data_IF_248321519801
#
_entry.id   IF_248321519801
#
_cell.length_a   1.000
_cell.length_b   1.000
_cell.length_c   1.000
_cell.angle_alpha   90.00
_cell.angle_beta   90.00
_cell.angle_gamma   90.00
#
_symmetry.space_group_name_H-M   'P 1'
#
loop_
_entity.id
_entity.type
_entity.pdbx_description
1 polymer ?
#
# COMPACT_ATOMS: atom_id res chain seq x y z
N UNK A 1 15.28 -19.82 -33.33
CA UNK A 1 15.35 -19.82 -32.06
C UNK A 1 13.54 -18.85 -31.76
N UNK A 2 13.13 -20.01 -31.42
CA UNK A 2 11.54 -18.86 -31.33
C UNK A 2 12.20 -18.18 -29.95
N UNK A 3 12.32 -17.26 -29.55
CA UNK A 3 12.04 -16.19 -28.96
C UNK A 3 11.49 -17.10 -27.42
N UNK A 4 12.96 -17.17 -26.55
CA UNK A 4 12.49 -17.97 -25.06
C UNK A 4 11.78 -17.01 -24.15
N UNK A 5 9.93 -17.67 -24.32
CA UNK A 5 9.12 -16.82 -23.11
C UNK A 5 9.56 -16.64 -22.51
N UNK A 6 10.26 -15.48 -21.07
CA UNK A 6 10.25 -15.05 -20.04
C UNK A 6 8.37 -15.80 -19.30
N UNK A 7 8.97 -16.18 -18.23
CA UNK A 7 8.21 -16.25 -17.01
C UNK A 7 8.43 -15.89 -15.76
N UNK A 8 7.74 -15.48 -15.02
CA UNK A 8 7.37 -14.69 -13.83
C UNK A 8 6.58 -15.34 -13.02
N UNK A 9 6.84 -15.87 -11.78
CA UNK A 9 6.42 -16.07 -10.25
C UNK A 9 6.08 -14.97 -9.46
N UNK A 10 4.63 -14.65 -9.80
CA UNK A 10 4.41 -13.41 -9.04
C UNK A 10 3.65 -13.93 -7.44
N UNK A 11 4.45 -13.55 -6.17
CA UNK A 11 3.75 -13.91 -5.18
C UNK A 11 3.41 -12.43 -3.85
N UNK A 12 2.09 -12.27 -3.90
CA UNK A 12 1.02 -11.65 -3.44
C UNK A 12 1.24 -12.01 -1.31
N UNK A 13 1.32 -10.94 -0.72
CA UNK A 13 0.94 -11.08 0.85
C UNK A 13 -1.27 -11.01 0.43
N UNK A 14 -1.19 -11.87 1.10
CA UNK A 14 -2.86 -12.03 1.29
C UNK A 14 -3.81 -11.31 1.32
N UNK A 15 -3.07 -10.08 1.29
CA UNK A 15 -4.26 -8.96 1.67
C UNK A 15 -4.54 -8.00 0.81
N UNK A 16 -5.95 -7.28 0.45
CA UNK A 16 -6.35 -6.54 -1.06
C UNK A 16 -5.57 -5.39 -1.16
N UNK A 17 -4.70 -4.86 -0.17
CA UNK A 17 -4.02 -3.84 -0.19
C UNK A 17 -2.68 -4.22 -0.68
N UNK A 18 -2.34 -5.92 -0.97
CA UNK A 18 -1.21 -6.18 -1.38
C UNK A 18 -1.18 -6.88 -2.81
N UNK A 19 -2.17 -7.67 -2.51
CA UNK A 19 -2.81 -8.48 -4.10
C UNK A 19 -2.83 -7.55 -4.90
N UNK A 20 -4.48 -7.11 -4.67
CA UNK A 20 -4.64 -5.68 -5.98
C UNK A 20 -3.34 -5.23 -6.85
N UNK A 21 -2.27 -4.61 -5.90
CA UNK A 21 -1.32 -3.69 -6.89
C UNK A 21 -0.76 -4.50 -7.16
N UNK A 22 -0.19 -5.76 -6.98
CA UNK A 22 1.09 -6.58 -7.59
C UNK A 22 0.01 -7.31 -8.65
N UNK A 23 -1.11 -7.69 -8.98
CA UNK A 23 -2.32 -8.49 -9.60
C UNK A 23 -2.37 -7.21 -11.11
N UNK A 24 -2.45 -5.80 -10.50
CA UNK A 24 -2.46 -4.90 -11.31
C UNK A 24 -0.96 -4.99 -12.09
N UNK A 25 0.42 -4.33 -11.72
CA UNK A 25 1.54 -5.01 -12.28
C UNK A 25 1.52 -6.39 -13.06
N UNK A 26 1.15 -7.29 -12.66
CA UNK A 26 1.21 -9.12 -13.65
C UNK A 26 0.46 -8.68 -15.27
N UNK A 27 -0.61 -7.75 -14.75
CA UNK A 27 -1.37 -7.33 -16.08
C UNK A 27 -0.82 -6.28 -17.15
N UNK A 28 0.07 -5.33 -16.34
CA UNK A 28 0.68 -4.74 -17.01
C UNK A 28 2.20 -4.90 -17.92
N UNK A 29 3.09 -6.51 -17.06
CA UNK A 29 3.89 -7.16 -17.74
C UNK A 29 3.28 -8.44 -18.72
N UNK A 30 2.24 -8.84 -18.27
CA UNK A 30 1.11 -9.44 -19.71
C UNK A 30 0.55 -9.07 -20.91
N UNK A 31 0.14 -7.53 -21.40
CA UNK A 31 0.59 -6.89 -21.54
C UNK A 31 1.66 -6.17 -22.51
N UNK A 32 2.77 -6.93 -22.03
CA UNK A 32 4.05 -6.48 -22.95
C UNK A 32 4.76 -8.29 -23.31
N UNK A 33 3.86 -8.59 -22.70
CA UNK A 33 4.18 -10.42 -23.62
C UNK A 33 4.86 -11.35 -22.69
N UNK A 34 5.18 -10.60 -21.20
CA UNK A 34 5.53 -11.47 -20.24
C UNK A 34 4.61 -12.76 -19.84
N UNK A 35 5.10 -14.06 -19.55
CA UNK A 35 4.24 -15.07 -18.97
C UNK A 35 4.09 -14.69 -17.15
N UNK A 36 2.98 -14.93 -16.73
CA UNK A 36 3.30 -15.17 -15.21
C UNK A 36 1.59 -16.13 -14.81
N UNK A 37 2.45 -16.44 -14.00
CA UNK A 37 2.17 -17.10 -12.85
C UNK A 37 1.46 -16.63 -11.51
N UNK A 38 0.66 -15.71 -11.12
CA UNK A 38 -0.06 -15.38 -9.93
C UNK A 38 -0.45 -16.27 -8.88
N UNK A 39 0.28 -16.52 -7.44
CA UNK A 39 -0.03 -17.09 -6.19
C UNK A 39 -1.23 -16.57 -5.86
N UNK A 40 -2.12 -17.30 -5.44
CA UNK A 40 -3.41 -17.13 -4.92
C UNK A 40 -4.12 -18.17 -3.65
N UNK A 41 -4.68 -17.71 -2.47
CA UNK A 41 -5.40 -18.92 -1.80
C UNK A 41 -7.09 -18.71 -2.26
N UNK A 42 -7.72 -19.69 -2.18
CA UNK A 42 -9.06 -19.96 -2.44
C UNK A 42 -9.54 -18.89 -2.00
N UNK A 43 -9.81 -18.18 -0.70
CA UNK A 43 -10.19 -16.88 -0.53
C UNK A 43 -10.34 -15.62 -1.51
N UNK A 44 -8.72 -15.58 -1.93
CA UNK A 44 -8.54 -14.67 -2.36
C UNK A 44 -8.64 -14.85 -4.27
N UNK A 45 -8.26 -16.02 -4.77
CA UNK A 45 -8.63 -16.77 -6.00
C UNK A 45 -9.77 -15.81 -6.99
N UNK A 46 -11.18 -14.87 -6.19
CA UNK A 46 -11.95 -14.74 -7.05
C UNK A 46 -11.58 -13.29 -7.47
N UNK A 47 -10.56 -12.55 -6.95
CA UNK A 47 -9.73 -10.73 -7.23
C UNK A 47 -9.45 -10.88 -8.68
N UNK A 48 -8.73 -12.65 -8.51
CA UNK A 48 -7.75 -12.76 -10.05
C UNK A 48 -9.20 -12.70 -10.95
N UNK A 49 -9.08 -11.98 -12.38
CA UNK A 49 -9.93 -11.88 -13.69
C UNK A 49 -9.97 -13.20 -13.70
N UNK A 50 -10.85 -14.02 -14.26
CA UNK A 50 -11.39 -15.32 -15.22
C UNK A 50 -10.79 -15.23 -16.47
N UNK A 51 -9.95 -15.72 -17.24
CA UNK A 51 -10.09 -15.45 -18.73
C UNK A 51 -9.27 -14.17 -19.19
N UNK A 52 -8.26 -13.53 -18.32
CA UNK A 52 -7.93 -12.27 -18.80
C UNK A 52 -6.96 -12.04 -20.03
N UNK A 53 -5.94 -13.68 -19.66
CA UNK A 53 -4.95 -13.57 -20.83
C UNK A 53 -4.24 -14.63 -20.95
N UNK A 54 -4.01 -15.83 -22.14
CA UNK A 54 -3.22 -16.65 -21.66
C UNK A 54 -2.12 -16.64 -21.00
N UNK A 55 -1.01 -15.78 -21.45
CA UNK A 55 0.33 -15.40 -20.28
C UNK A 55 -0.44 -15.44 -19.17
N UNK A 56 -1.51 -15.03 -18.36
CA UNK A 56 -1.54 -14.71 -16.89
C UNK A 56 -2.28 -16.30 -16.57
N UNK A 57 -1.70 -16.73 -15.56
CA UNK A 57 -2.43 -18.19 -14.90
C UNK A 57 -2.36 -17.86 -13.59
N UNK A 58 -3.14 -18.95 -13.05
CA UNK A 58 -3.23 -18.99 -11.27
C UNK A 58 -2.59 -20.28 -10.78
N UNK A 59 -1.71 -19.95 -9.47
CA UNK A 59 -1.38 -21.13 -8.89
C UNK A 59 -2.11 -21.20 -7.93
N UNK A 60 -3.00 -22.01 -6.92
CA UNK A 60 -4.22 -21.78 -6.32
C UNK A 60 -3.45 -22.70 -5.03
N UNK A 61 -2.66 -21.88 -3.77
CA UNK A 61 -2.22 -22.51 -3.10
C UNK A 61 -2.90 -23.06 -1.90
N UNK A 62 -3.09 -23.86 -0.73
CA UNK A 62 -3.56 -24.19 0.14
C UNK A 62 -3.70 -22.86 1.16
N UNK A 63 -5.12 -23.51 2.18
CA UNK A 63 -5.39 -22.00 3.05
C UNK A 63 -4.47 -22.25 4.08
N UNK A 64 -4.13 -20.67 4.63
CA UNK A 64 -3.03 -20.52 5.47
C UNK A 64 -3.74 -21.09 6.98
N UNK A 65 -2.95 -22.33 7.30
CA UNK A 65 -3.24 -22.45 9.08
C UNK A 65 -2.51 -21.95 10.04
N UNK A 66 -3.42 -21.39 11.19
CA UNK A 66 -2.77 -20.64 12.47
C UNK A 66 -2.58 -21.66 13.68
N UNK A 67 -1.96 -22.45 13.56
CA UNK A 67 -1.88 -23.24 15.00
C UNK A 67 -1.48 -22.59 16.41
N UNK A 68 -1.62 -21.27 16.37
CA UNK A 68 -1.34 -20.42 17.27
C UNK A 68 -2.48 -18.86 17.46
N UNK A 69 -3.07 -18.99 18.31
CA UNK A 69 -4.00 -17.79 18.43
C UNK A 69 -3.52 -16.74 18.87
N UNK A 70 -2.52 -16.73 19.98
CA UNK A 70 -1.83 -15.68 20.47
C UNK A 70 -0.54 -15.26 19.48
N UNK A 71 -0.29 -15.58 18.21
CA UNK A 71 0.89 -15.42 17.83
C UNK A 71 0.56 -14.37 17.04
N UNK A 72 1.21 -12.70 17.03
CA UNK A 72 1.10 -11.63 16.02
C UNK A 72 0.69 -12.09 15.11
N UNK A 73 -0.53 -12.41 13.96
CA UNK A 73 -0.51 -12.00 12.59
C UNK A 73 0.18 -12.64 11.64
N UNK A 74 0.57 -11.85 11.73
CA UNK A 74 1.54 -11.28 10.50
C UNK A 74 2.80 -11.87 10.27
N UNK A 75 3.35 -12.36 11.33
CA UNK A 75 4.47 -13.28 11.56
C UNK A 75 3.84 -14.62 11.52
N UNK A 76 2.71 -15.28 12.34
CA UNK A 76 1.82 -16.36 11.81
C UNK A 76 1.22 -16.73 10.85
N UNK A 77 1.01 -15.58 9.81
CA UNK A 77 0.30 -15.61 8.41
C UNK A 77 1.92 -16.10 7.68
N UNK A 78 2.88 -15.32 8.05
CA UNK A 78 4.35 -15.37 7.00
C UNK A 78 4.88 -16.67 7.16
N UNK A 79 4.78 -17.12 8.30
CA UNK A 79 5.50 -18.63 8.78
C UNK A 79 5.06 -19.47 7.96
N UNK A 80 3.83 -19.29 8.28
CA UNK A 80 3.14 -20.77 8.11
C UNK A 80 2.93 -20.61 6.32
N UNK A 81 3.05 -19.56 5.91
CA UNK A 81 3.02 -19.53 3.84
C UNK A 81 4.79 -19.99 4.18
N UNK A 82 5.84 -19.39 4.96
CA UNK A 82 7.13 -20.25 4.51
C UNK A 82 7.25 -21.84 4.41
N UNK A 83 6.50 -22.15 5.51
CA UNK A 83 6.07 -24.10 5.81
C UNK A 83 5.55 -24.79 4.81
N UNK A 84 4.52 -24.28 4.25
CA UNK A 84 3.41 -24.72 3.58
C UNK A 84 3.52 -24.41 2.50
N UNK A 85 4.13 -23.54 1.71
CA UNK A 85 4.20 -22.87 0.34
C UNK A 85 5.63 -23.32 -0.06
N UNK A 86 6.45 -23.22 0.77
CA UNK A 86 8.24 -23.17 -0.44
C UNK A 86 7.97 -24.98 -0.32
N UNK A 87 7.60 -26.02 -0.38
CA UNK A 87 7.82 -27.21 -0.88
C UNK A 87 6.71 -27.18 -1.96
N UNK A 88 6.40 -27.18 -1.88
CA UNK A 88 4.72 -27.07 -2.92
C UNK A 88 5.84 -26.03 -4.01
N UNK A 89 5.89 -24.82 -4.09
CA UNK A 89 6.38 -23.97 -4.88
C UNK A 89 7.46 -24.20 -5.71
N UNK A 90 8.73 -25.28 -4.65
CA UNK A 90 9.53 -25.50 -4.95
C UNK A 90 9.37 -26.65 -5.93
N UNK A 91 8.84 -27.76 -5.45
CA UNK A 91 8.44 -29.02 -6.49
C UNK A 91 7.92 -28.28 -7.44
N UNK A 92 7.04 -27.78 -7.90
CA UNK A 92 6.03 -26.53 -8.77
C UNK A 92 6.94 -26.34 -9.86
N UNK A 93 7.86 -25.22 -9.31
CA UNK A 93 8.94 -24.85 -10.20
C UNK A 93 9.50 -25.21 -11.11
N UNK A 94 10.14 -26.28 -10.11
CA UNK A 94 11.24 -27.62 -11.05
C UNK A 94 10.41 -28.50 -11.80
N UNK A 95 9.40 -28.95 -11.69
CA UNK A 95 8.31 -29.92 -13.01
C UNK A 95 7.20 -28.96 -13.85
N UNK A 96 7.67 -27.52 -13.87
CA UNK A 96 6.65 -26.89 -14.16
C UNK A 96 7.48 -26.49 -16.41
N UNK A 97 6.54 -26.99 -17.10
CA UNK A 97 6.88 -27.13 -18.54
C UNK A 97 7.81 -25.54 -19.08
N UNK A 98 7.36 -24.45 -18.29
CA UNK A 98 7.79 -23.41 -18.38
C UNK A 98 8.58 -22.49 -17.41
N UNK A 99 9.49 -23.20 -16.60
CA UNK A 99 9.90 -22.45 -15.39
C UNK A 99 9.93 -21.16 -15.18
N UNK A 100 9.65 -20.94 -14.07
CA UNK A 100 10.12 -19.12 -13.53
C UNK A 100 11.40 -18.75 -13.87
N UNK A 101 11.76 -17.91 -14.73
CA UNK A 101 12.99 -17.30 -14.82
C UNK A 101 13.19 -16.16 -13.70
N UNK A 102 12.05 -15.81 -13.06
CA UNK A 102 12.39 -14.79 -12.01
C UNK A 102 10.80 -14.81 -11.11
N UNK A 103 10.98 -14.39 -9.79
CA UNK A 103 10.50 -14.92 -8.90
C UNK A 103 10.59 -13.12 -8.20
N UNK A 104 8.99 -12.37 -8.41
CA UNK A 104 8.62 -11.20 -8.18
C UNK A 104 7.84 -11.48 -6.73
N UNK A 105 7.92 -10.87 -5.41
CA UNK A 105 6.99 -11.22 -4.50
C UNK A 105 7.01 -10.03 -3.28
N UNK A 106 5.83 -9.55 -2.96
CA UNK A 106 5.41 -8.70 -2.02
C UNK A 106 6.97 -8.86 -0.64
N UNK A 107 6.82 -7.49 -0.54
CA UNK A 107 8.07 -7.47 0.73
C UNK A 107 7.82 -7.78 2.05
N UNK A 108 7.06 -8.43 2.38
CA UNK A 108 5.94 -9.34 3.76
C UNK A 108 7.01 -10.82 3.26
N UNK A 109 7.21 -11.32 2.32
CA UNK A 109 7.38 -12.43 1.98
C UNK A 109 9.26 -12.69 1.46
N UNK A 110 10.03 -11.92 2.37
CA UNK A 110 11.69 -11.63 2.36
C UNK A 110 11.42 -13.69 2.13
N UNK A 111 11.33 -14.13 2.71
CA UNK A 111 11.66 -16.04 3.00
C UNK A 111 11.64 -16.55 1.33
N UNK A 112 10.63 -16.05 0.80
CA UNK A 112 10.74 -16.04 -0.77
C UNK A 112 12.25 -16.15 -1.78
N UNK A 113 13.40 -15.33 -0.55
CA UNK A 113 14.76 -15.49 -1.02
C UNK A 113 15.47 -16.73 -1.61
N UNK A 114 14.68 -17.69 -0.37
CA UNK A 114 15.82 -19.11 -0.28
C UNK A 114 14.84 -19.65 -1.65
N UNK A 115 13.75 -19.64 -1.76
CA UNK A 115 13.00 -20.39 -2.39
C UNK A 115 14.03 -19.70 -3.91
N UNK A 116 14.10 -18.31 -4.38
CA UNK A 116 14.97 -17.64 -5.42
C UNK A 116 16.29 -18.46 -5.92
N UNK A 117 16.76 -18.77 -4.19
CA UNK A 117 17.92 -18.87 -4.22
C UNK A 117 18.02 -20.53 -4.79
N UNK A 118 17.85 -21.63 -4.46
CA UNK A 118 17.29 -22.89 -4.58
C UNK A 118 16.73 -22.90 -5.85
N UNK A 119 15.93 -22.11 -6.63
CA UNK A 119 15.61 -22.24 -8.18
C UNK A 119 16.92 -21.85 -9.04
N UNK A 120 18.03 -21.07 -8.31
CA UNK A 120 18.74 -20.43 -9.18
C UNK A 120 18.19 -19.33 -9.72
N UNK A 121 17.23 -18.59 -9.43
CA UNK A 121 16.51 -17.24 -10.31
C UNK A 121 16.69 -15.67 -9.93
N UNK A 122 16.73 -14.74 -10.50
CA UNK A 122 17.07 -13.35 -9.42
C UNK A 122 15.20 -13.87 -8.90
N UNK A 123 15.29 -12.62 -7.57
CA UNK A 123 14.39 -12.28 -6.49
C UNK A 123 14.06 -11.00 -7.04
N UNK A 124 12.82 -10.71 -7.29
CA UNK A 124 12.25 -8.93 -6.65
C UNK A 124 11.71 -8.98 -5.62
N UNK A 125 11.69 -7.70 -5.33
CA UNK A 125 10.91 -7.44 -4.16
C UNK A 125 9.94 -6.47 -5.11
N UNK A 126 8.26 -6.54 -4.58
CA UNK A 126 7.52 -5.95 -4.85
C UNK A 126 6.80 -5.12 -3.66
N UNK A 127 7.10 -3.48 -4.12
CA UNK A 127 6.55 -2.83 -2.93
C UNK A 127 4.96 -2.18 -3.05
N UNK A 128 4.16 -2.11 -2.93
CA UNK A 128 2.89 -1.57 -2.51
C UNK A 128 2.83 -0.32 -1.90
N UNK A 129 3.44 -0.41 -0.83
CA UNK A 129 4.21 0.93 0.07
C UNK A 129 4.89 1.66 -0.89
N UNK A 130 4.94 3.36 -0.50
CA UNK A 130 6.21 4.28 -1.07
C UNK A 130 7.66 3.83 -0.70
N UNK A 131 8.01 4.59 -1.30
CA UNK A 131 9.49 4.56 -1.56
C UNK A 131 10.04 4.77 0.07
N UNK A 132 9.48 5.95 0.23
CA UNK A 132 9.59 6.59 1.72
C UNK A 132 9.55 5.51 3.20
N UNK A 133 8.31 5.36 3.04
CA UNK A 133 7.85 3.92 4.26
C UNK A 133 8.91 2.52 3.72
N UNK A 134 9.28 2.43 2.72
CA UNK A 134 10.07 1.77 2.88
C UNK A 134 11.37 1.73 2.99
N UNK A 135 11.97 2.99 2.99
CA UNK A 135 13.42 3.18 3.23
C UNK A 135 13.19 3.21 4.90
N UNK A 136 12.37 4.11 5.56
CA UNK A 136 12.38 3.84 7.19
C UNK A 136 12.10 2.85 7.80
N UNK A 137 11.89 1.72 6.97
CA UNK A 137 11.38 0.36 7.65
C UNK A 137 12.92 -0.68 6.96
N UNK A 138 13.34 -0.31 5.90
CA UNK A 138 14.58 -0.96 5.93
C UNK A 138 15.89 -0.37 7.12
N UNK A 139 15.82 1.10 7.42
CA UNK A 139 16.66 1.67 8.16
C UNK A 139 16.65 0.74 9.64
N UNK A 140 15.32 0.64 10.03
CA UNK A 140 14.52 0.55 11.31
C UNK A 140 15.29 -1.07 11.45
N UNK A 141 14.66 -1.96 10.99
CA UNK A 141 15.07 -3.67 11.01
C UNK A 141 16.83 -3.87 10.77
N UNK A 142 17.51 -2.70 9.75
CA UNK A 142 18.88 -2.62 9.76
C UNK A 142 19.53 -2.36 10.46
N UNK A 143 19.80 -1.15 10.96
CA UNK A 143 20.68 -0.34 11.40
C UNK A 143 20.28 -0.11 13.46
N UNK A 144 18.57 -0.71 13.42
CA UNK A 144 18.25 -0.68 14.70
C UNK A 144 18.50 0.58 15.89
N UNK A 145 17.83 1.79 15.22
CA UNK A 145 18.10 3.01 15.97
C UNK A 145 17.74 2.62 17.46
N UNK A 146 18.64 3.39 18.03
CA UNK A 146 18.24 3.66 19.88
C UNK A 146 16.64 4.74 19.74
N UNK A 147 16.17 4.44 20.92
CA UNK A 147 14.75 5.21 21.30
C UNK A 147 15.43 6.58 22.12
N UNK A 148 15.82 7.41 21.68
CA UNK A 148 16.53 9.03 22.74
C UNK A 148 15.05 9.27 24.01
N UNK A 149 16.00 9.93 24.62
CA UNK A 149 14.64 10.10 26.24
C UNK A 149 13.57 11.05 26.21
N UNK A 150 13.51 11.54 25.30
CA UNK A 150 12.12 12.08 24.85
C UNK A 150 11.17 11.00 23.70
N UNK A 151 11.47 10.23 23.84
CA UNK A 151 10.87 8.51 22.74
C UNK A 151 10.62 8.79 21.64
N UNK A 152 11.71 9.59 21.36
CA UNK A 152 11.88 9.72 19.41
C UNK A 152 12.88 8.86 18.71
N UNK A 153 12.45 8.54 17.60
CA UNK A 153 13.76 8.19 16.70
C UNK A 153 14.10 8.59 15.68
N UNK A 154 15.14 8.92 15.52
CA UNK A 154 16.30 9.56 14.54
C UNK A 154 16.29 9.00 13.42
N UNK A 155 16.31 9.55 11.62
CA UNK A 155 16.84 8.67 11.25
C UNK A 155 17.60 9.32 9.66
N UNK A 156 18.81 9.65 10.50
CA UNK A 156 19.56 10.83 9.75
C UNK A 156 20.23 10.35 8.53
N UNK A 157 20.28 9.11 8.35
CA UNK A 157 20.95 8.07 7.10
C UNK A 157 19.45 8.79 5.62
N UNK A 158 18.63 8.54 6.11
CA UNK A 158 17.76 9.11 5.02
C UNK A 158 17.26 10.62 4.59
N UNK A 159 16.86 10.41 3.45
CA UNK A 159 16.60 11.84 3.23
C UNK A 159 15.80 12.58 4.08
N UNK A 160 15.93 14.03 4.25
CA UNK A 160 15.00 15.01 4.87
C UNK A 160 15.50 14.45 6.59
N UNK A 161 15.93 13.21 6.90
CA UNK A 161 16.54 12.95 8.55
C UNK A 161 15.15 13.19 8.82
N UNK A 162 14.11 12.21 8.63
CA UNK A 162 12.77 12.46 9.51
C UNK A 162 13.35 11.67 11.16
N UNK A 163 11.98 12.11 11.63
CA UNK A 163 12.01 12.24 13.35
C UNK A 163 10.49 11.59 13.63
N UNK A 164 10.09 10.27 13.96
CA UNK A 164 9.17 9.57 14.65
C UNK A 164 9.22 9.75 16.19
N UNK A 165 8.03 9.99 16.96
CA UNK A 165 7.40 9.82 18.12
C UNK A 165 7.49 8.07 17.92
N UNK A 166 8.03 7.50 19.00
CA UNK A 166 8.48 5.94 18.47
C UNK A 166 7.26 5.48 19.13
N UNK A 167 5.82 5.82 19.30
CA UNK A 167 4.42 5.02 19.20
C UNK A 167 4.29 5.12 17.86
N UNK A 168 4.68 6.13 17.02
CA UNK A 168 4.31 6.49 15.46
C UNK A 168 4.94 4.62 14.27
N UNK A 169 6.14 4.31 15.16
CA UNK A 169 6.87 3.29 14.36
C UNK A 169 5.80 1.80 14.25
N UNK A 170 6.32 1.27 13.13
CA UNK A 170 5.32 -0.05 13.31
C UNK A 170 4.94 -0.74 14.25
N UNK A 171 3.92 -1.61 14.58
CA UNK A 171 3.65 -2.16 15.79
C UNK A 171 4.75 -3.24 15.78
N UNK A 172 5.20 -3.91 15.36
CA UNK A 172 5.93 -5.09 15.23
C UNK A 172 7.13 -4.52 15.72
N UNK A 173 7.33 -3.43 15.56
CA UNK A 173 8.96 -3.07 16.16
C UNK A 173 9.23 -2.83 17.26
N UNK A 174 7.69 -2.18 17.85
CA UNK A 174 7.48 -1.81 18.82
C UNK A 174 7.52 -2.32 20.37
N UNK A 175 6.47 -3.53 19.67
CA UNK A 175 5.65 -4.22 21.16
C UNK A 175 6.26 -5.80 20.96
N UNK A 176 7.06 -6.20 19.97
CA UNK A 176 7.83 -7.74 20.08
C UNK A 176 9.29 -7.23 20.77
N UNK A 177 9.34 -8.68 21.47
CA UNK A 177 10.63 -8.48 21.99
C UNK A 177 11.71 -8.79 21.36
N UNK A 178 12.42 -8.37 21.34
CA UNK A 178 13.83 -8.27 20.61
C UNK A 178 14.71 -9.80 21.17
N UNK A 179 15.50 -10.58 20.09
CA UNK A 179 15.15 -11.63 20.77
C UNK A 179 14.81 -13.02 20.57
N UNK A 180 13.18 -13.04 20.62
CA UNK A 180 12.07 -13.31 20.62
C UNK A 180 11.70 -13.66 19.05
N UNK A 181 11.60 -15.06 19.29
CA UNK A 181 11.06 -15.88 17.72
C UNK A 181 10.08 -14.80 16.77
N UNK A 182 9.64 -14.14 16.89
CA UNK A 182 8.44 -13.13 16.13
C UNK A 182 9.23 -12.02 15.84
N UNK A 183 10.13 -11.37 16.48
CA UNK A 183 10.76 -10.06 16.62
C UNK A 183 11.66 -10.36 15.33
N UNK A 184 12.79 -11.84 16.04
CA UNK A 184 13.94 -12.09 14.58
C UNK A 184 13.60 -12.60 13.66
N UNK A 185 12.50 -13.52 13.12
CA UNK A 185 11.61 -14.24 12.21
C UNK A 185 11.05 -12.62 11.24
N UNK A 186 10.83 -11.75 12.03
CA UNK A 186 9.92 -10.78 11.05
C UNK A 186 11.50 -9.36 10.69
N UNK A 187 12.54 -9.54 11.53
CA UNK A 187 13.82 -8.77 11.16
C UNK A 187 14.47 -9.89 9.93
N UNK A 188 14.71 -10.73 9.74
CA UNK A 188 15.29 -11.64 9.10
C UNK A 188 14.37 -11.01 7.61
N UNK A 189 12.95 -11.71 7.46
CA UNK A 189 12.00 -11.35 6.29
C UNK A 189 12.31 -10.21 5.75
N UNK A 190 12.71 -9.39 6.99
CA UNK A 190 12.56 -7.57 6.16
C UNK A 190 14.16 -7.61 5.57
N UNK A 191 15.23 -7.92 6.65
CA UNK A 191 16.89 -8.00 6.06
C UNK A 191 16.59 -9.11 4.58
N UNK A 192 16.29 -10.05 4.09
CA UNK A 192 15.95 -10.32 3.00
C UNK A 192 15.74 -9.56 2.01
N UNK A 193 15.06 -8.47 1.77
CA UNK A 193 14.50 -7.42 0.96
C UNK A 193 15.85 -6.98 0.51
N UNK A 194 16.83 -6.69 1.45
CA UNK A 194 18.05 -5.92 1.14
C UNK A 194 18.91 -6.60 0.05
N UNK A 195 18.60 -8.25 0.01
CA UNK A 195 18.92 -9.09 -0.12
C UNK A 195 18.47 -9.58 -1.98
N UNK A 196 17.98 -8.50 -2.17
CA UNK A 196 16.66 -8.57 -3.63
C UNK A 196 17.77 -8.42 -4.63
N UNK A 197 17.11 -9.13 -5.87
CA UNK A 197 18.14 -8.79 -7.27
C UNK A 197 17.32 -7.04 -8.08
N UNK A 198 16.40 -7.03 -7.26
CA UNK A 198 15.82 -5.31 -7.51
C UNK A 198 14.05 -5.19 -6.89
N UNK A 199 13.82 -4.08 -7.23
CA UNK A 199 12.98 -3.79 -6.31
C UNK A 199 11.83 -2.78 -7.37
N UNK A 200 10.47 -3.44 -7.45
CA UNK A 200 9.36 -2.44 -7.98
C UNK A 200 8.40 -2.09 -7.50
N UNK A 201 8.43 -0.54 -6.93
CA UNK A 201 7.39 0.25 -6.46
C UNK A 201 6.45 0.76 -7.14
N UNK A 202 5.54 0.29 -6.65
CA UNK A 202 3.94 1.59 -6.80
C UNK A 202 3.90 2.80 -6.62
N UNK A 203 4.87 3.41 -7.18
CA UNK A 203 4.80 4.77 -6.89
C UNK A 203 5.65 5.80 -8.79
N UNK A 204 5.38 6.72 -8.50
CA UNK A 204 6.05 7.43 -9.73
C UNK A 204 7.35 8.32 -9.19
N UNK A 205 8.18 8.72 -10.18
CA UNK A 205 9.50 9.28 -10.11
C UNK A 205 9.14 10.89 -9.66
N UNK A 206 8.33 11.38 -10.02
CA UNK A 206 8.39 12.77 -9.52
C UNK A 206 7.02 13.31 -8.09
N UNK A 207 6.75 11.85 -7.46
CA UNK A 207 5.96 12.03 -6.24
C UNK A 207 7.57 11.60 -4.59
N UNK A 208 8.25 10.74 -5.72
CA UNK A 208 9.22 10.20 -4.42
C UNK A 208 10.74 9.96 -5.07
N UNK A 209 11.30 10.89 -5.96
CA UNK A 209 12.52 10.76 -6.44
C UNK A 209 13.67 10.39 -5.86
N UNK A 210 13.46 11.15 -4.46
CA UNK A 210 14.74 11.49 -3.74
C UNK A 210 14.88 10.25 -3.08
N UNK A 211 13.81 9.22 -2.23
CA UNK A 211 13.64 8.35 -1.31
C UNK A 211 13.97 7.40 -2.92
N UNK A 212 13.32 7.41 -3.98
CA UNK A 212 13.62 6.33 -5.24
C UNK A 212 15.40 6.34 -5.24
N UNK A 213 15.94 7.54 -5.51
CA UNK A 213 17.55 7.55 -5.59
C UNK A 213 18.31 6.93 -3.99
N UNK A 214 17.62 7.14 -3.20
CA UNK A 214 18.49 6.75 -1.75
C UNK A 214 18.53 5.42 -2.03
N UNK A 215 16.95 4.47 -2.38
CA UNK A 215 17.15 3.07 -2.45
C UNK A 215 18.08 2.05 -3.40
N UNK A 216 18.56 3.17 -4.86
CA UNK A 216 19.36 2.70 -5.50
C UNK A 216 20.86 2.67 -4.83
N UNK A 217 20.75 3.55 -3.96
CA UNK A 217 22.67 3.96 -3.41
C UNK A 217 22.28 2.85 -2.22
N UNK A 218 21.25 2.66 -1.87
CA UNK A 218 21.01 1.73 -0.49
C UNK A 218 21.45 0.20 -0.72
N UNK A 219 21.41 -0.30 -2.10
CA UNK A 219 20.66 -1.58 -2.68
C UNK A 219 22.37 -2.07 -3.33
N UNK A 220 23.21 -0.48 -3.78
CA UNK A 220 24.09 0.00 -4.98
C UNK A 220 24.18 -0.77 -6.25
N UNK A 221 23.12 -0.73 -6.56
CA UNK A 221 22.51 -0.96 -7.68
C UNK A 221 21.26 -0.43 -8.64
N UNK A 222 21.29 0.34 -9.90
CA UNK A 222 20.32 0.86 -10.43
C UNK A 222 19.07 -0.03 -10.91
N UNK A 223 18.53 -1.12 -10.13
CA UNK A 223 17.43 -1.97 -10.41
C UNK A 223 16.51 -1.63 -9.49
N UNK A 224 15.67 -0.44 -9.46
CA UNK A 224 14.82 0.40 -8.81
C UNK A 224 14.11 0.86 -9.71
N UNK A 225 12.97 0.29 -10.24
CA UNK A 225 11.94 0.70 -10.95
C UNK A 225 10.12 1.17 -10.44
N UNK A 226 9.90 2.38 -10.86
CA UNK A 226 8.94 3.05 -9.78
C UNK A 226 7.52 2.81 -11.20
N UNK A 227 6.94 2.61 -11.21
CA UNK A 227 6.08 1.85 -11.96
C UNK A 227 4.58 2.47 -11.74
N UNK A 228 4.33 3.08 -10.89
CA UNK A 228 2.87 3.19 -10.43
C UNK A 228 2.42 4.47 -11.15
N UNK A 229 1.24 5.17 -10.80
CA UNK A 229 0.03 4.47 -9.76
C UNK A 229 -0.64 3.24 -10.74
N UNK A 230 -0.21 1.81 -10.80
CA UNK A 230 -0.92 1.19 -11.10
C UNK A 230 -2.45 0.50 -10.70
N UNK A 231 -2.86 1.45 -11.40
CA UNK A 231 -4.51 2.00 -11.04
C UNK A 231 -5.10 1.33 -12.19
N UNK A 232 -6.48 1.57 -12.41
CA UNK A 232 -7.26 1.53 -13.13
C UNK A 232 -7.86 2.77 -13.90
N UNK A 233 -7.49 3.32 -15.40
CA UNK A 233 -7.48 4.55 -15.85
C UNK A 233 -8.85 5.18 -15.21
N UNK A 234 -8.63 6.34 -14.38
CA UNK A 234 -9.27 7.47 -14.18
C UNK A 234 -10.19 7.79 -14.81
N UNK A 235 -11.68 8.00 -14.82
CA UNK A 235 -12.06 8.73 -15.71
C UNK A 235 -12.32 10.13 -15.91
N UNK A 236 -12.30 10.46 -16.70
CA UNK A 236 -11.90 12.35 -17.32
C UNK A 236 -13.31 13.36 -16.01
N UNK A 237 -12.94 13.39 -14.89
CA UNK A 237 -13.85 14.05 -13.78
C UNK A 237 -13.18 15.44 -13.64
N UNK A 238 -13.85 16.78 -14.68
CA UNK A 238 -13.49 18.05 -14.16
C UNK A 238 -14.28 18.56 -12.54
N UNK A 239 -13.33 19.04 -11.68
CA UNK A 239 -14.59 19.44 -10.28
C UNK A 239 -15.26 20.06 -10.84
N UNK A 240 -16.92 19.57 -10.43
CA UNK A 240 -18.18 20.21 -10.74
C UNK A 240 -18.36 21.67 -9.67
N UNK A 241 -19.24 22.01 -9.61
CA UNK A 241 -20.08 23.29 -8.99
C UNK A 241 -20.20 22.82 -7.18
N UNK A 242 -20.54 21.71 -7.19
CA UNK A 242 -20.76 20.91 -5.63
C UNK A 242 -19.73 20.41 -5.50
N UNK A 243 -19.36 20.64 -4.16
CA UNK A 243 -18.15 20.06 -3.71
C UNK A 243 -18.47 19.04 -3.21
N UNK A 244 -17.90 17.38 -2.42
CA UNK A 244 -18.44 16.87 -1.42
C UNK A 244 -17.28 16.24 -0.78
N UNK A 245 -16.87 16.20 0.18
CA UNK A 245 -15.56 15.50 1.08
C UNK A 245 -16.51 13.35 1.22
N UNK A 246 -15.24 13.41 0.60
CA UNK A 246 -15.71 11.58 0.98
C UNK A 246 -14.60 11.22 1.91
N UNK A 247 -14.88 10.53 2.75
CA UNK A 247 -14.54 9.51 3.98
C UNK A 247 -14.37 8.20 3.89
N UNK A 248 -13.00 7.90 3.91
CA UNK A 248 -12.96 6.21 4.50
C UNK A 248 -11.40 5.79 4.93
N UNK A 249 -11.02 4.72 5.91
CA UNK A 249 -10.32 4.71 6.02
C UNK A 249 -10.06 2.97 6.12
N UNK A 250 -10.35 2.77 4.31
CA UNK A 250 -9.47 1.49 4.38
C UNK A 250 -10.16 0.29 4.53
N UNK A 251 -9.44 -0.88 3.77
CA UNK A 251 -10.28 -1.83 4.09
C UNK A 251 -9.71 -2.83 5.75
N UNK A 252 -9.20 -1.75 6.09
CA UNK A 252 -8.59 -2.69 7.61
C UNK A 252 -9.11 -2.23 9.00
N UNK A 253 -8.83 -0.17 8.69
CA UNK A 253 -9.55 0.30 10.31
C UNK A 253 -10.77 0.28 10.37
N UNK A 254 -11.11 0.31 11.46
CA UNK A 254 -12.73 0.65 11.90
C UNK A 254 -12.79 1.50 13.23
N UNK A 255 -13.02 2.97 13.09
CA UNK A 255 -13.00 3.54 14.22
C UNK A 255 -13.54 3.15 15.51
N UNK A 256 -12.81 3.56 16.64
CA UNK A 256 -13.53 3.73 18.29
C UNK A 256 -14.97 4.12 17.80
N UNK A 257 -15.59 3.99 18.79
CA UNK A 257 -16.59 4.85 19.34
C UNK A 257 -16.41 6.11 19.41
N UNK A 258 -15.73 6.79 20.24
CA UNK A 258 -15.32 8.11 20.35
C UNK A 258 -14.63 8.76 19.08
N UNK A 259 -13.97 8.04 17.96
CA UNK A 259 -13.54 8.25 16.82
C UNK A 259 -14.58 8.86 15.91
N UNK A 260 -15.55 7.97 15.79
CA UNK A 260 -16.76 7.97 14.91
C UNK A 260 -17.97 8.93 15.60
N UNK A 261 -17.95 9.32 16.50
CA UNK A 261 -18.89 10.03 17.58
C UNK A 261 -18.33 11.84 16.52
N UNK A 262 -16.77 11.37 17.12
CA UNK A 262 -16.55 13.06 16.63
C UNK A 262 -16.73 13.61 14.83
N UNK A 263 -16.02 12.46 14.40
CA UNK A 263 -16.40 12.46 12.75
C UNK A 263 -17.46 12.88 12.60
N UNK A 264 -18.83 11.99 13.07
CA UNK A 264 -20.12 12.24 12.62
C UNK A 264 -20.39 13.82 12.60
N UNK A 265 -20.27 14.06 14.30
CA UNK A 265 -20.32 15.81 14.68
C UNK A 265 -19.94 16.97 13.93
N UNK A 266 -18.17 16.18 13.63
CA UNK A 266 -17.42 17.49 12.48
C UNK A 266 -18.14 17.49 11.00
N UNK A 267 -18.87 16.10 10.84
CA UNK A 267 -19.26 16.36 9.44
C UNK A 267 -20.47 17.13 9.50
N UNK A 268 -21.34 17.04 10.25
CA UNK A 268 -22.59 17.82 10.58
C UNK A 268 -22.38 19.16 10.86
N UNK A 269 -21.49 19.79 11.85
CA UNK A 269 -20.73 20.98 12.40
C UNK A 269 -20.08 21.67 10.70
N UNK A 270 -19.81 20.87 9.72
CA UNK A 270 -18.62 21.67 8.74
C UNK A 270 -20.13 21.96 7.80
N UNK A 271 -21.30 21.26 7.80
CA UNK A 271 -22.48 21.68 6.91
C UNK A 271 -22.20 21.35 5.30
N UNK A 272 -20.77 20.59 5.02
CA UNK A 272 -20.52 20.15 3.85
C UNK A 272 -21.46 18.81 3.42
N UNK A 273 -21.59 18.75 2.20
CA UNK A 273 -21.94 17.54 1.56
C UNK A 273 -20.88 16.48 1.12
N UNK A 274 -21.35 14.79 2.34
CA UNK A 274 -20.29 13.96 2.40
C UNK A 274 -20.68 12.50 1.65
N UNK A 275 -19.60 11.82 1.50
CA UNK A 275 -19.83 10.34 1.56
C UNK A 275 -18.98 9.99 2.22
N UNK A 276 -19.34 8.67 3.95
CA UNK A 276 -18.90 8.34 4.60
C UNK A 276 -18.72 6.47 4.56
N UNK A 277 -18.04 5.78 4.04
CA UNK A 277 -17.74 4.81 3.73
C UNK A 277 -17.28 3.75 5.36
N UNK A 278 -18.08 3.24 5.61
CA UNK A 278 -17.77 2.58 7.29
C UNK A 278 -17.59 1.27 6.61
N UNK A 279 -16.83 0.41 7.19
CA UNK A 279 -16.85 -0.89 7.29
C UNK A 279 -17.33 -2.06 8.17
N UNK A 280 -18.30 -3.17 8.06
CA UNK A 280 -18.90 -4.22 8.95
C UNK A 280 -17.93 -4.15 9.64
N UNK A 281 -18.18 -4.65 11.03
CA UNK A 281 -17.78 -5.27 12.47
C UNK A 281 -17.34 -6.96 11.64
N UNK A 282 -15.93 -7.11 11.86
CA UNK A 282 -15.95 -8.67 11.70
C UNK A 282 -15.67 -8.63 13.11
N UNK A 283 -15.19 -9.83 13.02
CA UNK A 283 -14.99 -10.96 14.64
C UNK A 283 -13.94 -9.94 15.41
N UNK A 284 -12.59 -9.31 14.88
CA UNK A 284 -11.33 -8.39 15.68
C UNK A 284 -12.13 -7.49 15.95
N UNK A 285 -12.85 -6.82 16.01
CA UNK A 285 -13.45 -5.35 15.91
C UNK A 285 -14.74 -5.51 16.67
N UNK A 286 -14.97 -6.85 17.93
CA UNK A 286 -16.18 -7.30 18.64
C UNK A 286 -15.58 -6.94 19.95
N UNK A 287 -14.44 -6.74 20.16
CA UNK A 287 -13.52 -6.58 21.71
C UNK A 287 -12.98 -5.38 21.75
N UNK A 288 -13.23 -4.36 20.81
CA UNK A 288 -12.22 -3.06 21.31
C UNK A 288 -13.53 -1.83 21.15
N UNK A 289 -14.72 -1.90 21.85
CA UNK A 289 -15.55 -0.67 22.18
C UNK A 289 -16.03 -0.25 20.95
N UNK A 290 -16.17 -1.26 19.61
CA UNK A 290 -16.85 -0.84 18.20
C UNK A 290 -18.28 -1.27 18.06
N UNK A 291 -18.71 -2.11 19.27
CA UNK A 291 -20.21 -2.47 19.07
C UNK A 291 -21.40 -1.33 18.56
N UNK A 292 -21.21 0.06 19.24
CA UNK A 292 -22.59 1.03 18.67
C UNK A 292 -22.15 1.73 17.44
N UNK A 293 -20.71 1.93 16.58
CA UNK A 293 -20.45 2.59 15.62
C UNK A 293 -21.41 2.60 14.80
N UNK A 294 -22.39 1.82 13.98
CA UNK A 294 -23.40 1.93 13.02
C UNK A 294 -24.63 2.20 13.36
N UNK A 295 -25.21 1.99 15.13
CA UNK A 295 -25.79 2.04 15.58
C UNK A 295 -26.57 3.30 15.36
N UNK A 296 -27.64 4.42 15.06
CA UNK A 296 -28.09 5.29 14.85
C UNK A 296 -27.41 6.50 13.73
N UNK A 297 -26.48 5.79 13.10
CA UNK A 297 -25.30 6.63 12.02
C UNK A 297 -25.79 7.40 10.84
N UNK A 298 -26.98 6.56 10.41
CA UNK A 298 -28.17 7.16 9.46
C UNK A 298 -28.73 8.15 9.81
N UNK A 299 -29.45 8.48 11.19
CA UNK A 299 -29.69 9.60 11.90
C UNK A 299 -28.94 10.69 12.28
N UNK A 300 -27.35 10.52 12.42
CA UNK A 300 -26.47 11.44 12.74
C UNK A 300 -26.19 12.23 11.73
N UNK A 301 -25.58 11.16 10.50
CA UNK A 301 -25.91 12.19 8.97
C UNK A 301 -26.62 12.70 8.55
N UNK A 302 -27.69 12.21 8.93
CA UNK A 302 -28.76 12.86 8.74
C UNK A 302 -29.12 13.26 6.57
N UNK A 303 -29.28 14.61 6.91
CA UNK A 303 -29.87 14.81 5.05
C UNK A 303 -28.18 15.19 4.18
N UNK A 304 -27.40 15.46 5.09
CA UNK A 304 -26.69 15.74 4.11
C UNK A 304 -25.02 15.41 3.77
N UNK A 305 -25.35 13.67 4.28
CA UNK A 305 -24.22 13.08 4.10
C UNK A 305 -25.19 11.26 3.35
N UNK A 306 -24.15 10.81 2.32
CA UNK A 306 -24.36 9.34 1.73
C UNK A 306 -23.72 7.84 2.44
N UNK A 307 -23.91 7.40 3.37
CA UNK A 307 -23.57 6.39 3.65
C UNK A 307 -23.25 4.97 2.87
N UNK A 308 -22.10 4.57 2.80
CA UNK A 308 -21.88 3.12 2.16
C UNK A 308 -21.24 1.92 3.32
N UNK A 309 -22.09 1.30 3.51
CA UNK A 309 -21.31 -0.04 4.36
C UNK A 309 -20.87 -1.38 3.20
N UNK A 310 -19.76 -1.82 4.08
CA UNK A 310 -18.98 -2.64 3.32
C UNK A 310 -17.67 -2.00 2.09
N UNK A 311 -17.80 -2.39 1.64
CA UNK A 311 -17.06 -2.15 0.05
C UNK A 311 -17.63 -0.64 -1.06
N UNK A 312 -16.82 0.45 -0.99
CA UNK A 312 -17.02 1.25 -1.54
C UNK A 312 -16.54 1.21 -2.73
N UNK A 313 -16.89 1.59 -3.75
CA UNK A 313 -16.01 1.93 -5.10
C UNK A 313 -15.29 3.03 -5.37
N UNK A 314 -14.36 3.38 -4.49
CA UNK A 314 -13.89 4.19 -3.60
C UNK A 314 -12.97 4.91 -5.15
N UNK A 315 -12.49 4.43 -6.22
CA UNK A 315 -12.01 5.10 -7.25
C UNK A 315 -12.90 5.69 -7.92
N UNK A 316 -14.29 5.18 -8.62
CA UNK A 316 -15.21 5.86 -8.81
C UNK A 316 -15.88 6.86 -8.27
N UNK A 317 -15.59 6.76 -6.78
CA UNK A 317 -16.06 8.19 -6.20
C UNK A 317 -14.65 9.40 -6.56
N UNK A 318 -13.67 8.75 -5.96
CA UNK A 318 -13.08 9.65 -5.82
C UNK A 318 -12.39 10.26 -7.40
N UNK A 319 -12.95 10.04 -8.34
CA UNK A 319 -12.93 10.46 -9.88
C UNK A 319 -14.42 11.11 -10.29
N UNK A 320 -14.89 11.25 -9.16
CA UNK A 320 -16.34 11.55 -9.59
C UNK A 320 -16.23 13.11 -9.58
N UNK A 321 -16.63 13.83 -10.11
CA UNK A 321 -16.25 15.52 -9.98
C UNK A 321 -16.53 16.48 -9.00
N UNK A 322 -17.67 15.79 -8.37
CA UNK A 322 -18.38 16.62 -7.22
C UNK A 322 -17.38 16.31 -5.65
N UNK A 323 -16.41 15.69 -6.31
CA UNK A 323 -15.72 15.02 -5.06
C UNK A 323 -14.44 15.78 -4.79
N UNK A 324 -14.32 16.66 -3.97
CA UNK A 324 -13.20 17.79 -3.60
C UNK A 324 -12.38 17.43 -2.48
N UNK A 325 -12.37 16.76 -1.48
CA UNK A 325 -11.73 16.34 -0.70
C UNK A 325 -11.63 14.48 -0.51
N UNK A 326 -10.71 14.44 0.49
CA UNK A 326 -10.83 13.04 1.01
C UNK A 326 -10.14 12.71 2.22
N UNK A 327 -10.85 12.76 3.38
CA UNK A 327 -10.50 11.96 4.68
C UNK A 327 -10.25 10.86 5.00
N UNK A 328 -8.65 10.06 5.36
CA UNK A 328 -8.42 9.12 4.40
C UNK A 328 -6.89 8.81 5.64
N UNK A 329 -7.06 7.21 5.78
CA UNK A 329 -5.85 6.89 7.02
C UNK A 329 -4.55 6.56 6.18
N UNK A 330 -4.82 7.23 4.91
CA UNK A 330 -3.44 7.67 4.35
C UNK A 330 -2.83 5.93 4.05
N UNK A 331 -3.48 4.88 3.85
CA UNK A 331 -2.84 4.02 3.21
C UNK A 331 -2.27 3.97 1.91
N UNK A 332 -1.25 3.45 1.18
CA UNK A 332 -0.47 3.77 -0.06
C UNK A 332 -1.35 3.91 -0.84
N UNK A 333 -1.77 3.02 -1.29
CA UNK A 333 -2.94 2.78 -2.53
C UNK A 333 -4.28 3.81 -2.52
N UNK A 334 -4.66 4.39 -1.32
CA UNK A 334 -5.89 5.13 -1.23
C UNK A 334 -4.79 6.48 -1.12
N UNK A 335 -3.62 6.52 -0.71
CA UNK A 335 -2.90 7.53 -1.39
C UNK A 335 -2.43 8.34 -2.62
N UNK A 336 -2.15 6.83 -3.97
CA UNK A 336 -2.68 7.05 -5.14
C UNK A 336 -3.71 7.59 -5.83
N UNK A 337 -4.60 6.79 -5.62
CA UNK A 337 -5.94 6.89 -5.90
C UNK A 337 -6.71 8.24 -5.55
N UNK A 338 -6.20 9.00 -4.25
CA UNK A 338 -6.36 10.18 -3.69
C UNK A 338 -5.49 11.53 -5.04
N UNK A 339 -4.23 10.61 -5.14
CA UNK A 339 -2.91 12.24 -5.88
C UNK A 339 -3.62 11.90 -7.52
N UNK A 340 -4.17 10.69 -8.04
CA UNK A 340 -4.29 10.30 -9.46
C UNK A 340 -5.43 11.43 -9.76
N UNK A 341 -6.86 11.43 -8.16
CA UNK A 341 -8.03 12.21 -8.71
C UNK A 341 -8.01 13.57 -8.43
N UNK A 342 -6.97 14.36 -7.85
CA UNK A 342 -6.54 15.36 -6.96
C UNK A 342 -7.05 16.07 -6.67
N UNK A 343 -8.01 15.24 -5.38
CA UNK A 343 -8.56 15.47 -3.90
C UNK A 343 -7.37 16.10 -3.21
N UNK A 344 -7.84 16.96 -2.45
CA UNK A 344 -6.98 17.88 -1.54
C UNK A 344 -7.29 16.61 -0.29
N UNK A 345 -6.31 15.82 0.26
CA UNK A 345 -6.72 14.94 1.42
C UNK A 345 -6.31 15.51 3.01
N UNK A 346 -7.13 14.83 3.86
CA UNK A 346 -6.74 15.06 5.19
C UNK A 346 -6.61 13.96 5.44
N UNK A 347 -5.61 14.35 6.28
CA UNK A 347 -4.76 12.40 6.82
C UNK A 347 -5.57 12.49 8.24
N UNK A 348 -5.56 11.11 7.97
CA UNK A 348 -5.58 10.49 9.76
C UNK A 348 -4.95 9.04 10.21
N UNK A 349 -3.53 9.47 9.52
CA UNK A 349 -2.88 7.94 9.91
C UNK A 349 -3.13 7.18 11.30
N UNK A 350 -3.36 5.99 10.86
CA UNK A 350 -4.07 4.88 12.30
C UNK A 350 -3.12 3.62 12.63
N UNK A 351 -1.92 3.77 11.42
CA UNK A 351 -1.06 2.35 12.27
C UNK A 351 0.06 2.13 10.70
N UNK A 352 0.91 1.08 10.64
CA UNK A 352 1.60 0.55 9.95
C UNK A 352 2.43 1.92 9.08
N UNK A 353 2.55 2.02 8.01
CA UNK A 353 3.53 2.86 7.28
C UNK A 353 2.53 4.22 6.49
N UNK A 354 1.58 4.62 7.20
CA UNK A 354 0.55 5.60 7.01
C UNK A 354 0.82 6.35 7.81
N UNK A 355 1.81 7.13 8.82
CA UNK A 355 2.37 7.89 9.61
C UNK A 355 3.78 8.76 8.77
N UNK A 356 4.19 7.76 7.93
CA UNK A 356 5.17 8.28 6.95
C UNK A 356 4.63 8.36 5.80
N UNK A 357 3.69 7.94 4.92
CA UNK A 357 2.53 8.42 3.90
C UNK A 357 2.26 9.91 4.23
N UNK A 358 1.48 10.18 5.60
CA UNK A 358 1.20 11.13 6.19
C UNK A 358 1.91 12.56 6.26
N UNK A 359 3.65 12.14 6.89
CA UNK A 359 4.55 12.94 6.60
C UNK A 359 5.01 13.56 4.97
N UNK A 360 4.77 12.76 4.34
CA UNK A 360 5.11 12.82 2.81
C UNK A 360 4.37 14.05 2.59
N UNK A 361 3.18 13.63 2.32
CA UNK A 361 2.02 14.35 1.74
C UNK A 361 1.88 16.11 2.18
N UNK A 362 2.08 16.08 3.70
CA UNK A 362 1.93 17.49 4.74
C UNK A 362 2.92 17.89 5.14
N UNK A 363 4.08 17.32 5.16
CA UNK A 363 5.33 17.87 5.64
C UNK A 363 6.32 18.28 4.50
N UNK A 364 5.78 17.39 3.89
CA UNK A 364 6.98 17.12 2.60
C UNK A 364 6.42 17.85 0.95
N UNK A 365 5.71 17.13 0.94
CA UNK A 365 4.79 18.01 -0.61
C UNK A 365 4.03 19.20 -0.59
N UNK A 366 3.25 18.86 0.79
CA UNK A 366 2.15 19.89 1.22
C UNK A 366 1.03 20.02 0.17
N UNK A 367 0.85 18.65 -0.12
CA UNK A 367 -0.86 18.52 -1.12
C UNK A 367 -1.75 18.06 -0.50
N UNK A 368 -1.64 18.08 1.03
CA UNK A 368 -2.63 17.31 1.92
C UNK A 368 -2.66 18.51 3.53
N UNK A 369 -3.86 18.01 4.24
CA UNK A 369 -3.38 18.51 5.76
C UNK A 369 -3.80 17.39 6.70
N UNK A 370 -3.10 17.68 7.78
CA UNK A 370 -3.45 16.90 9.05
C UNK A 370 -4.61 17.03 9.43
N UNK A 371 -5.57 16.05 9.71
CA UNK A 371 -6.77 16.01 10.75
C UNK A 371 -6.35 15.33 11.94
N UNK A 372 -5.84 14.89 11.92
CA UNK A 372 -5.82 13.86 13.05
C UNK A 372 -5.03 12.84 12.94
N UNK A 373 -4.08 11.85 14.07
CA UNK A 373 -3.38 10.77 13.84
C UNK A 373 -3.68 10.07 15.43
N UNK A 374 -3.85 8.70 15.03
CA UNK A 374 -3.98 7.33 15.52
C UNK A 374 -5.11 7.20 16.20
N UNK A 375 -5.35 6.21 17.41
CA UNK A 375 -6.78 6.89 18.41
C UNK A 375 -7.11 7.05 19.50
N UNK A 376 -5.89 7.99 20.04
CA UNK A 376 -5.62 8.63 21.01
C UNK A 376 -5.61 10.06 21.17
N UNK A 377 -5.16 10.41 19.99
CA UNK A 377 -5.60 12.52 19.40
C UNK A 377 -6.38 12.16 18.39
N UNK A 378 -7.52 12.00 19.13
CA UNK A 378 -8.62 11.75 18.13
C UNK A 378 -8.87 13.79 18.16
N UNK A 379 -9.23 14.80 17.55
CA UNK A 379 -9.28 16.05 17.49
C UNK A 379 -10.74 16.54 17.96
N UNK A 380 -10.26 17.68 18.26
CA UNK A 380 -11.96 18.75 18.46
C UNK A 380 -13.04 18.69 17.56
N UNK A 381 -14.30 18.06 17.57
CA UNK A 381 -14.91 18.36 15.82
C UNK A 381 -14.99 19.38 15.33
N UNK A 382 -15.57 20.67 16.27
CA UNK A 382 -14.92 21.38 16.11
C UNK A 382 -13.68 22.26 14.77
N UNK A 383 -12.59 21.35 15.24
CA UNK A 383 -11.31 21.67 14.48
C UNK A 383 -11.06 20.84 13.27
N UNK A 384 -11.36 19.83 13.51
CA UNK A 384 -11.82 18.87 12.12
C UNK A 384 -12.62 19.40 11.14
N UNK A 385 -14.19 20.02 11.45
CA UNK A 385 -15.41 20.68 11.07
C UNK A 385 -14.41 21.59 9.99
N UNK A 386 -13.56 22.63 10.55
CA UNK A 386 -13.11 23.65 9.87
C UNK A 386 -12.03 22.86 8.91
N UNK A 387 -11.59 22.14 9.09
CA UNK A 387 -10.21 21.45 8.27
C UNK A 387 -11.22 20.71 7.03
N UNK A 388 -12.51 20.34 7.42
CA UNK A 388 -13.38 19.27 6.32
C UNK A 388 -13.88 20.57 5.36
N UNK A 389 -14.46 21.61 6.06
CA UNK A 389 -15.06 22.77 5.10
C UNK A 389 -13.69 22.98 4.17
N UNK A 390 -12.19 23.57 5.26
CA UNK A 390 -11.45 24.33 4.50
C UNK A 390 -10.91 23.33 2.76
N UNK A 391 -11.11 22.10 3.26
CA UNK A 391 -10.15 21.33 2.10
C UNK A 391 -11.31 21.18 0.83
N UNK A 392 -12.25 21.57 1.21
CA UNK A 392 -13.51 21.88 -0.41
C UNK A 392 -12.77 23.31 -1.00
N UNK A 393 -12.23 24.88 -0.26
CA UNK A 393 -12.19 25.26 -0.67
C UNK A 393 -11.34 25.64 -1.84
N UNK A 394 -11.42 25.97 -3.11
CA UNK A 394 -10.82 26.12 -4.51
C UNK A 394 -9.52 26.80 -5.02
N UNK A 395 -9.01 27.69 -3.65
CA UNK A 395 -7.96 28.65 -3.81
C UNK A 395 -6.81 28.55 -2.87
N UNK A 396 -7.57 27.22 -2.25
CA UNK A 396 -5.99 26.75 -0.72
C UNK A 396 -4.55 26.36 -1.69
N UNK A 397 -3.51 26.63 -1.00
CA UNK A 397 -2.32 26.32 -1.80
C UNK A 397 -1.99 24.62 -1.82
N UNK A 398 -2.92 23.94 -0.94
CA UNK A 398 -2.52 22.65 -1.07
C UNK A 398 -3.41 22.08 -2.35
N UNK A 399 -4.43 22.64 -2.57
CA UNK A 399 -5.58 22.18 -3.48
C UNK A 399 -4.57 22.55 -4.73
N UNK A 400 -3.97 23.75 -5.35
CA UNK A 400 -2.72 24.08 -6.62
C UNK A 400 -1.99 22.78 -6.60
N UNK A 401 -1.14 22.46 -5.09
CA UNK A 401 -0.56 21.56 -5.04
C UNK A 401 -0.93 20.40 -5.36
N UNK A 402 -1.96 19.65 -4.98
CA UNK A 402 -2.44 18.60 -5.04
C UNK A 402 -3.41 18.52 -6.59
N UNK A 403 -3.56 19.63 -7.73
CA UNK A 403 -4.04 19.50 -9.27
C UNK A 403 -2.62 19.55 -9.46
N UNK A 404 -1.68 20.00 -9.33
CA UNK A 404 -0.07 20.15 -10.24
C UNK A 404 0.45 18.74 -9.86
N UNK A 405 0.20 18.07 -9.05
CA UNK A 405 0.98 16.52 -8.58
C UNK A 405 -0.11 15.57 -9.32
N UNK A 406 -1.55 15.38 -9.78
CA UNK A 406 -2.37 14.97 -10.33
C UNK A 406 -1.87 15.14 -11.81
N UNK A 407 -1.56 16.18 -12.35
CA UNK A 407 -1.12 16.02 -13.64
C UNK A 407 0.12 15.61 -13.87
N UNK A 408 1.28 15.59 -12.64
CA UNK A 408 2.54 14.59 -12.67
C UNK A 408 1.95 12.78 -12.97
N UNK A 409 1.08 12.67 -11.76
CA UNK A 409 0.58 11.66 -12.19
C UNK A 409 0.33 11.30 -13.21
N UNK A 410 -0.45 12.08 -13.86
CA UNK A 410 -1.42 11.55 -15.21
C UNK A 410 -0.41 11.25 -16.56
N UNK A 411 0.85 12.38 -16.30
CA UNK A 411 1.89 12.20 -17.15
C UNK A 411 2.64 11.23 -16.65
N UNK A 412 2.77 10.93 -15.69
CA UNK A 412 3.60 9.72 -15.41
C UNK A 412 3.02 8.11 -16.08
N UNK A 413 1.96 7.95 -16.34
CA UNK A 413 1.05 6.84 -16.51
C UNK A 413 0.49 6.67 -18.06
N UNK A 414 1.17 7.76 -18.49
CA UNK A 414 0.66 8.11 -20.27
C UNK A 414 1.56 7.25 -21.13
N UNK A 415 1.06 6.86 -22.10
CA UNK A 415 2.51 5.86 -23.37
C UNK A 415 3.64 6.50 -23.10
N UNK A 416 4.01 7.53 -22.90
CA UNK A 416 5.15 8.11 -22.66
C UNK A 416 5.97 8.74 -21.59
N UNK A 417 4.75 7.88 -20.48
CA UNK A 417 5.36 9.00 -19.04
C UNK A 417 6.34 8.06 -18.26
N UNK A 418 6.76 8.59 -17.53
CA UNK A 418 7.99 7.97 -16.80
C UNK A 418 7.67 6.56 -15.96
N UNK A 419 6.51 6.07 -15.40
CA UNK A 419 6.11 5.07 -14.97
C UNK A 419 6.74 3.86 -16.40
N UNK A 420 5.63 4.30 -17.45
CA UNK A 420 5.50 3.34 -18.67
C UNK A 420 7.08 3.28 -18.89
N UNK A 421 7.91 4.18 -18.74
CA UNK A 421 9.45 3.78 -19.09
C UNK A 421 9.92 3.01 -17.99
N UNK A 422 9.59 3.06 -17.08
CA UNK A 422 10.59 2.57 -16.17
C UNK A 422 9.91 0.91 -16.04
N UNK A 423 8.57 0.77 -16.50
CA UNK A 423 7.96 -0.71 -17.03
C UNK A 423 8.34 -1.15 -18.28
N UNK A 424 8.91 -0.72 -19.14
CA UNK A 424 9.39 -1.18 -20.40
C UNK A 424 11.32 -1.43 -19.91
N UNK A 425 11.56 -1.01 -19.11
CA UNK A 425 12.78 -1.00 -18.75
C UNK A 425 12.96 -2.53 -17.61
N UNK A 426 12.13 -2.12 -16.64
CA UNK A 426 11.90 -3.80 -16.09
C UNK A 426 11.52 -5.30 -17.14
N UNK A 427 11.03 -4.32 -18.05
CA UNK A 427 10.67 -6.12 -19.22
C UNK A 427 11.30 -6.28 -19.98
N UNK A 428 11.61 -5.26 -20.06
CA UNK A 428 13.82 -5.40 -20.91
C UNK A 428 14.52 -6.16 -20.03
N UNK A 429 14.89 -5.58 -19.11
CA UNK A 429 15.99 -6.65 -17.77
C UNK A 429 15.22 -8.10 -17.42
N UNK A 430 14.15 -8.33 -17.29
CA UNK A 430 13.43 -9.75 -17.02
C UNK A 430 13.47 -10.45 -18.57
N UNK A 431 13.31 -9.96 -19.17
CA UNK A 431 13.75 -10.54 -20.82
C UNK A 431 15.23 -11.14 -21.11
N UNK A 432 16.20 -10.21 -20.64
CA UNK A 432 17.89 -10.73 -20.43
C UNK A 432 18.21 -11.66 -19.85
N UNK A 433 16.75 -12.21 -18.53
CA UNK A 433 17.46 -13.53 -17.69
C UNK A 433 18.15 -14.05 -18.52
N UNK A 434 19.19 -14.65 -18.34
CA UNK A 434 19.13 -16.29 -18.88
C UNK A 434 19.44 -17.08 -17.78
N UNK A 435 18.75 -18.39 -17.70
CA UNK A 435 18.93 -19.14 -17.04
C UNK A 435 20.05 -19.89 -17.30
N UNK A 436 21.24 -19.84 -15.75
CA UNK A 436 22.01 -20.83 -15.68
C UNK A 436 22.02 -21.84 -15.18
N UNK A 437 22.21 -23.46 -16.46
CA UNK A 437 21.98 -24.67 -16.27
C UNK A 437 22.82 -24.84 -15.20
N UNK A 438 22.19 -25.45 -13.68
CA UNK A 438 23.19 -25.98 -12.76
C UNK A 438 24.19 -26.98 -13.39
#
# INVERSE_FOLDING_TARGET
MSPTKTHVLAYPFPSSGHLIPLLDLCKALVSRGINVTVLVTPPNQPLVPSNYSPLLQTLVLPNLQFPNPNQNRLVAMVTSMRQNHYPILLDWAMTHPLPPKAIISDFFLGWTHYLARDLHVPRLVFSPSGAFALSVSFSLWRDLPQIENNDVVSFPKLPNSPIYPSWQLTYHFRESKRGEFEWEFHRENMLLNLETWGIVFNTFTELERIYLDHVKKELDHERVWAVGPVLPNPEDGSIGSECRGYVCFGSRTVLTSEQMEVLTQALELSGVRFILSVKDLDTRHVERDHRNVLSGLANRVGKSGFIIQGWAPQMVILSHRAVGSFLSHCGWNSTLEGVISGVVMLTWPMGADQYTNAKLLVDQLGVAVRAAEGTENVPEPSELARKIKWSLERTTKERVRAEELRGKALGAINKDGSSQEQLDKLVEKLSEIRVVQA
#
